data_IF_649564293976
#
_entry.id   IF_649564293976
#
_cell.length_a   1.000
_cell.length_b   1.000
_cell.length_c   1.000
_cell.angle_alpha   90.00
_cell.angle_beta   90.00
_cell.angle_gamma   90.00
#
_symmetry.space_group_name_H-M   'P 1'
#
loop_
_entity.id
_entity.type
_entity.pdbx_description
1 polymer ?
#
# COMPACT_ATOMS: atom_id res chain seq x y z
N UNK A 1 10.99 18.79 -3.79
CA UNK A 1 10.24 17.98 -4.53
C UNK A 1 10.00 16.69 -4.47
N UNK A 2 8.86 16.07 -4.54
CA UNK A 2 8.16 15.19 -3.96
C UNK A 2 8.63 14.16 -5.57
N UNK A 3 8.74 12.93 -5.58
CA UNK A 3 9.39 12.02 -5.94
C UNK A 3 8.20 10.13 -5.37
N UNK A 4 7.99 9.62 -6.28
CA UNK A 4 7.66 8.56 -6.13
C UNK A 4 8.63 7.35 -6.74
N UNK A 5 8.55 6.39 -5.61
CA UNK A 5 9.39 5.17 -5.82
C UNK A 5 8.57 3.73 -5.84
N UNK A 6 8.20 3.23 -6.72
CA UNK A 6 7.54 1.91 -6.71
C UNK A 6 8.36 0.63 -6.41
N UNK A 7 7.76 -0.11 -5.36
CA UNK A 7 8.38 -1.19 -4.75
C UNK A 7 7.35 -2.48 -5.01
N UNK A 8 7.98 -3.41 -5.52
CA UNK A 8 7.40 -4.66 -6.23
C UNK A 8 7.86 -6.08 -5.59
N UNK A 9 8.44 -5.98 -4.31
CA UNK A 9 8.89 -7.08 -4.32
C UNK A 9 8.68 -6.76 -2.07
N UNK A 10 7.84 -8.33 -1.87
CA UNK A 10 7.58 -7.61 -0.26
C UNK A 10 9.03 -8.06 0.68
N UNK A 11 9.84 -8.80 0.08
CA UNK A 11 10.94 -9.13 1.40
C UNK A 11 11.61 -7.46 1.25
N UNK A 12 11.34 -6.33 0.60
CA UNK A 12 11.66 -5.10 0.43
C UNK A 12 11.39 -4.29 1.78
N UNK A 13 10.35 -5.21 2.05
CA UNK A 13 9.49 -3.81 3.34
C UNK A 13 10.63 -3.63 4.55
N UNK A 14 11.17 -4.64 4.94
CA UNK A 14 11.83 -4.74 5.96
C UNK A 14 12.73 -3.85 6.25
N UNK A 15 13.34 -2.85 5.13
CA UNK A 15 14.13 -2.07 5.19
C UNK A 15 13.34 -0.51 5.21
N UNK A 16 11.93 -0.22 4.89
CA UNK A 16 10.66 0.78 5.36
C UNK A 16 10.49 0.70 6.31
N UNK A 17 9.72 -0.81 6.88
CA UNK A 17 9.30 -1.12 8.33
C UNK A 17 9.20 -0.04 9.70
N UNK A 18 10.45 0.62 9.89
CA UNK A 18 10.00 1.56 10.51
C UNK A 18 9.74 3.02 10.66
N UNK A 19 10.10 3.16 8.95
CA UNK A 19 9.14 4.66 8.55
C UNK A 19 8.09 4.49 8.25
N UNK A 20 7.29 2.97 8.10
CA UNK A 20 5.81 2.66 7.68
C UNK A 20 5.38 2.73 8.93
N UNK A 21 6.23 2.21 10.13
CA UNK A 21 4.95 2.35 11.51
C UNK A 21 5.25 4.12 12.09
N UNK A 22 6.31 4.94 11.83
CA UNK A 22 6.16 6.38 12.33
C UNK A 22 5.20 6.38 11.65
N UNK A 23 4.72 6.47 10.36
CA UNK A 23 3.68 6.77 9.52
C UNK A 23 2.59 6.74 9.89
N UNK A 24 1.95 4.99 9.87
CA UNK A 24 1.37 4.72 10.45
C UNK A 24 0.15 4.93 11.75
N UNK A 25 1.34 5.20 12.48
CA UNK A 25 0.96 6.44 13.92
C UNK A 25 0.38 7.77 13.92
N UNK A 26 0.64 8.29 12.46
CA UNK A 26 0.34 9.51 12.39
C UNK A 26 -1.09 9.99 11.41
N UNK A 27 -0.58 8.62 10.82
CA UNK A 27 -2.45 8.71 10.08
C UNK A 27 -3.55 8.71 10.30
N UNK A 28 -4.52 9.50 10.16
CA UNK A 28 -6.08 9.36 11.01
C UNK A 28 -6.56 8.39 10.11
N UNK A 29 -7.47 7.68 11.51
CA UNK A 29 -8.41 6.54 10.73
C UNK A 29 -7.26 5.15 10.56
N UNK A 30 -5.86 5.10 10.86
CA UNK A 30 -5.16 3.78 10.52
C UNK A 30 -6.03 2.59 11.29
N UNK A 31 -6.02 2.19 10.67
CA UNK A 31 -6.26 0.39 11.28
C UNK A 31 -5.38 -0.62 11.00
N UNK A 32 -5.34 -1.58 11.76
CA UNK A 32 -3.96 -2.72 11.37
C UNK A 32 -3.73 -3.20 10.24
N UNK A 33 -5.21 -2.91 9.39
CA UNK A 33 -4.85 -3.08 8.05
C UNK A 33 -4.35 -2.40 7.44
N UNK A 34 -3.70 -1.15 7.63
CA UNK A 34 -2.79 -0.28 7.06
C UNK A 34 -1.35 -1.02 7.61
N UNK A 35 -0.56 -1.71 8.61
CA UNK A 35 -0.01 -2.11 8.79
C UNK A 35 1.40 -2.59 7.81
N UNK A 36 2.48 -2.78 7.79
CA UNK A 36 3.56 -3.64 7.12
C UNK A 36 2.96 -5.12 7.27
N UNK A 37 3.27 -5.67 8.84
CA UNK A 37 2.55 -7.04 9.44
C UNK A 37 1.10 -7.09 8.03
N UNK A 38 0.43 -6.77 8.42
CA UNK A 38 -0.41 -6.64 7.65
C UNK A 38 -0.45 -6.93 6.41
N UNK A 39 -0.18 -6.28 5.16
CA UNK A 39 0.42 -6.73 3.69
C UNK A 39 1.17 -7.82 4.04
N UNK A 40 2.40 -7.62 4.67
CA UNK A 40 3.30 -9.47 4.63
C UNK A 40 2.14 -10.75 4.62
N UNK A 41 0.84 -10.94 5.75
CA UNK A 41 0.23 -11.54 6.10
C UNK A 41 -0.77 -11.80 4.72
N UNK A 42 -1.09 -10.74 4.14
CA UNK A 42 -2.07 -10.90 3.23
C UNK A 42 -1.45 -11.02 1.74
N UNK A 43 -0.28 -11.10 1.35
CA UNK A 43 0.47 -11.42 0.37
C UNK A 43 1.26 -12.74 0.65
N UNK A 44 1.58 -13.86 1.84
CA UNK A 44 1.51 -14.67 2.13
C UNK A 44 0.20 -15.89 1.53
N UNK A 45 -1.04 -14.81 1.66
CA UNK A 45 -2.23 -16.11 1.80
C UNK A 45 -2.51 -15.61 0.10
N UNK A 46 -2.64 -14.74 -0.52
CA UNK A 46 -3.24 -14.08 -1.46
C UNK A 46 -2.44 -13.36 -2.80
N UNK A 47 -1.29 -13.39 -2.91
CA UNK A 47 -0.10 -12.98 -3.70
C UNK A 47 -0.02 -13.99 -4.87
N UNK A 48 -0.51 -15.27 -4.77
CA UNK A 48 0.50 -15.82 -6.05
C UNK A 48 -0.28 -15.63 -6.92
N UNK A 49 -1.41 -14.78 -7.42
CA UNK A 49 -1.95 -14.28 -8.29
C UNK A 49 -1.88 -13.08 -8.71
N UNK A 50 -1.01 -12.16 -8.05
CA UNK A 50 -1.59 -10.80 -7.56
C UNK A 50 0.12 -10.34 -8.11
N UNK A 51 -0.07 -8.69 -8.30
CA UNK A 51 1.29 -8.13 -8.61
C UNK A 51 1.14 -7.20 -7.52
N UNK A 52 2.39 -7.25 -6.72
CA UNK A 52 2.67 -6.33 -5.79
C UNK A 52 3.23 -4.67 -6.32
N UNK A 53 2.52 -3.80 -5.90
CA UNK A 53 2.81 -2.52 -5.66
C UNK A 53 2.54 -1.41 -5.25
N UNK A 54 3.73 -1.48 -4.08
CA UNK A 54 3.72 -0.29 -2.78
C UNK A 54 4.17 1.21 -3.44
N UNK A 55 3.71 2.28 -3.36
CA UNK A 55 4.14 3.26 -3.78
C UNK A 55 4.52 4.10 -2.57
N UNK A 56 5.80 4.79 -2.71
CA UNK A 56 6.47 5.49 -1.72
C UNK A 56 6.47 6.45 -2.18
N UNK A 57 6.05 7.91 -1.26
CA UNK A 57 5.68 9.09 -2.08
C UNK A 57 7.09 9.81 -0.90
N UNK A 58 7.72 10.39 -1.31
CA UNK A 58 9.04 11.33 -0.64
C UNK A 58 8.83 12.32 -1.05
N UNK A 59 9.31 13.60 0.09
CA UNK A 59 9.59 14.61 0.41
C UNK A 59 11.31 15.10 0.37
N UNK A 60 11.90 15.28 -0.38
CA UNK A 60 13.57 15.30 -0.15
C UNK A 60 13.93 13.44 -0.17
N UNK A 61 15.05 13.79 1.01
CA UNK A 61 15.09 12.08 1.88
C UNK A 61 13.76 11.47 2.75
N UNK A 62 12.53 12.12 3.00
CA UNK A 62 12.05 11.55 4.11
C UNK A 62 10.51 11.00 3.25
N UNK A 63 9.99 10.08 3.66
CA UNK A 63 9.20 9.12 3.13
C UNK A 63 8.00 10.07 3.99
N UNK A 64 6.65 10.53 3.02
CA UNK A 64 5.70 11.09 3.89
C UNK A 64 4.66 10.35 3.37
N UNK A 65 4.52 9.62 2.52
CA UNK A 65 3.02 8.76 2.44
C UNK A 65 3.93 7.26 1.93
N UNK A 66 2.69 6.43 2.08
CA UNK A 66 3.15 4.62 1.66
C UNK A 66 1.23 4.17 1.09
N UNK A 67 1.17 3.78 -0.30
CA UNK A 67 0.24 3.12 -0.44
C UNK A 67 0.50 2.13 -0.94
N UNK A 68 -0.05 1.45 -0.44
CA UNK A 68 0.12 -0.30 -0.85
C UNK A 68 -1.18 -0.92 -1.26
N UNK A 69 -0.64 -1.05 -2.77
CA UNK A 69 -1.88 -1.57 -4.08
C UNK A 69 -0.95 -2.86 -4.39
N UNK A 70 -2.17 -3.47 -5.29
CA UNK A 70 -1.93 -4.58 -5.59
C UNK A 70 -2.52 -4.51 -6.99
N UNK A 71 -1.93 -5.15 -8.53
CA UNK A 71 -2.62 -5.63 -9.45
C UNK A 71 -3.21 -7.72 -9.41
N UNK A 72 -4.76 -7.34 -9.53
CA UNK A 72 -4.94 -8.77 -9.45
C UNK A 72 -6.22 -8.82 -10.53
N UNK A 73 -6.42 -9.83 -11.10
CA UNK A 73 -7.23 -10.81 -11.62
C UNK A 73 -8.85 -10.57 -11.01
N UNK A 74 -9.92 -9.62 -11.43
CA UNK A 74 -11.06 -9.47 -11.47
C UNK A 74 -11.97 -10.25 -12.32
N UNK A 75 -13.02 -11.33 -12.21
CA UNK A 75 -14.25 -11.43 -13.09
C UNK A 75 -14.99 -10.24 -13.40
N UNK A 76 -15.40 -10.17 -14.53
CA UNK A 76 -16.52 -9.46 -15.13
C UNK A 76 -17.56 -9.94 -15.79
N UNK A 77 -18.54 -8.93 -16.22
CA UNK A 77 -19.53 -9.38 -17.35
C UNK A 77 -18.65 -9.52 -19.07
N UNK A 78 -17.52 -9.24 -18.86
CA UNK A 78 -17.09 -9.38 -20.32
C UNK A 78 -15.55 -10.24 -20.07
N UNK A 79 -15.08 -10.64 -19.16
CA UNK A 79 -14.50 -11.63 -18.99
C UNK A 79 -13.34 -10.73 -17.72
N UNK A 80 -12.19 -11.70 -17.91
CA UNK A 80 -11.47 -10.84 -16.30
C UNK A 80 -10.49 -9.89 -16.60
N UNK A 81 -10.41 -8.55 -15.90
CA UNK A 81 -9.67 -7.64 -16.04
C UNK A 81 -9.02 -7.74 -14.99
N UNK A 82 -7.40 -6.91 -14.88
CA UNK A 82 -6.60 -6.64 -14.23
C UNK A 82 -6.24 -5.43 -13.44
N UNK A 83 -6.71 -5.24 -12.26
CA UNK A 83 -7.51 -4.30 -11.44
C UNK A 83 -6.45 -3.82 -10.58
N UNK A 84 -6.03 -2.69 -10.80
CA UNK A 84 -5.04 -2.07 -9.41
C UNK A 84 -6.06 -1.26 -8.34
N UNK A 85 -5.62 -1.97 -7.10
CA UNK A 85 -6.76 -1.91 -5.95
C UNK A 85 -5.56 -2.35 -4.54
N UNK A 86 -6.57 -1.72 -3.18
CA UNK A 86 -5.53 -1.92 -2.26
C UNK A 86 -5.94 -3.74 -1.81
N UNK A 87 -5.07 -3.90 -1.10
CA UNK A 87 -4.85 -5.37 -0.54
C UNK A 87 -5.89 -5.72 0.64
N UNK A 88 -6.86 -5.92 0.30
CA UNK A 88 -8.19 -5.04 1.46
C UNK A 88 -9.21 -6.41 1.91
N UNK A 89 -9.25 -7.05 0.05
CA UNK A 89 -10.38 -8.01 0.07
C UNK A 89 -11.79 -7.94 0.75
N UNK A 90 -12.27 -7.15 1.09
CA UNK A 90 -13.60 -6.59 1.52
C UNK A 90 -13.23 -6.33 3.29
N UNK A 91 -12.18 -6.68 3.87
CA UNK A 91 -12.05 -6.21 4.96
C UNK A 91 -11.04 -5.18 5.55
N UNK A 92 -11.38 -3.95 4.03
CA UNK A 92 -11.06 -2.86 4.91
C UNK A 92 -12.18 -1.54 5.04
N UNK A 93 -11.56 -1.22 6.42
CA UNK A 93 -12.81 0.18 6.42
C UNK A 93 -12.46 1.32 5.72
N UNK A 94 -10.77 1.73 5.52
CA UNK A 94 -10.17 2.94 4.96
C UNK A 94 -9.47 2.56 3.87
N UNK A 95 -9.61 3.03 2.89
CA UNK A 95 -8.78 2.90 1.98
C UNK A 95 -8.26 4.46 1.26
N UNK A 96 -6.82 4.51 1.42
CA UNK A 96 -6.21 5.71 1.51
C UNK A 96 -4.62 5.74 1.50
N UNK A 97 -3.84 6.88 1.15
CA UNK A 97 -2.54 6.89 1.88
C UNK A 97 -2.46 6.26 3.29
N UNK A 98 -0.67 5.88 3.50
CA UNK A 98 -0.41 5.97 4.91
C UNK A 98 -0.03 7.20 5.33
N UNK A 99 -0.12 8.41 6.01
CA UNK A 99 0.62 9.10 6.20
C UNK A 99 0.10 10.41 6.07
N UNK A 100 0.36 11.71 6.89
CA UNK A 100 -0.10 12.46 7.90
C UNK A 100 -0.93 13.53 6.81
N UNK A 101 -0.84 13.57 5.62
CA UNK A 101 -0.91 14.51 4.98
C UNK A 101 -1.43 14.32 3.27
N UNK A 102 -2.36 13.55 3.20
CA UNK A 102 -2.92 13.53 1.81
C UNK A 102 -2.88 14.31 1.01
N UNK A 103 -2.95 15.36 1.08
CA UNK A 103 -3.35 16.23 -0.49
C UNK A 103 -1.29 16.36 -0.47
N UNK A 104 -0.31 16.05 -0.07
CA UNK A 104 0.87 15.95 -0.71
C UNK A 104 1.36 14.56 -1.03
N UNK A 105 0.48 13.61 -0.77
CA UNK A 105 0.46 12.49 -1.10
C UNK A 105 -0.16 11.62 -2.42
N UNK A 106 -2.09 12.06 -2.28
CA UNK A 106 -2.45 11.38 -3.47
C UNK A 106 -3.86 12.96 -3.17
N UNK A 107 -3.74 13.37 -4.38
CA UNK A 107 -4.48 14.77 -4.88
C UNK A 107 -5.67 13.54 -5.87
#
# INVERSE_FOLDING_TARGET
>A
MITVAEINDIDRLDHFRLAWRALLGKTKGATFAHSPEWLEHYWNHFGHNQKLRILFVTLGNKIIGIVPLVVKPVATKIGTVRVLTYPLDGWGTFYGQIGSNPAATMV
#
